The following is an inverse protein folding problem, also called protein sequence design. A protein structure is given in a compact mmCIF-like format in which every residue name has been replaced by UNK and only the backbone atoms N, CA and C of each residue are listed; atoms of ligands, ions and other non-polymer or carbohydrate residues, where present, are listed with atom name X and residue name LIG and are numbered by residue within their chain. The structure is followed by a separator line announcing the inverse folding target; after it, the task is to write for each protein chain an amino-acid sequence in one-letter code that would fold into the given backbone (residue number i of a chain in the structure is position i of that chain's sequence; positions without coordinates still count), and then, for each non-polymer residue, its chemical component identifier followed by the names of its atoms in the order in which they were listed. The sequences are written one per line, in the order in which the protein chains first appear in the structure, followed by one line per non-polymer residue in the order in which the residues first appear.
data_IF_512249119542
#
_entry.id   IF_512249119542
#
_cell.length_a   1.000
_cell.length_b   1.000
_cell.length_c   1.000
_cell.angle_alpha   90.00
_cell.angle_beta   90.00
_cell.angle_gamma   90.00
#
_symmetry.space_group_name_H-M   'P 1'
#
loop_
_entity.id
_entity.type
_entity.pdbx_description
1 polymer ?
#
# COMPACT_ATOMS: atom_id res chain seq x y z
N UNK A 1 17.14 -8.20 -8.17
CA UNK A 1 16.75 -7.09 -6.52
C UNK A 1 15.76 -6.91 -6.74
N UNK A 2 15.44 -5.92 -7.85
CA UNK A 2 14.14 -5.13 -8.21
C UNK A 2 12.96 -5.65 -7.97
N UNK A 3 12.69 -6.67 -8.26
CA UNK A 3 11.12 -7.88 -8.40
C UNK A 3 11.13 -8.39 -7.22
N UNK A 4 12.31 -8.68 -6.24
CA UNK A 4 12.19 -9.02 -5.08
C UNK A 4 11.70 -7.53 -3.86
N UNK A 5 12.10 -6.76 -4.07
CA UNK A 5 11.61 -5.72 -3.38
C UNK A 5 9.86 -5.00 -3.74
N UNK A 6 9.98 -5.02 -5.04
CA UNK A 6 8.78 -4.78 -5.18
C UNK A 6 7.77 -5.66 -4.82
N UNK A 7 8.08 -6.95 -4.90
CA UNK A 7 7.27 -8.06 -4.20
C UNK A 7 6.87 -7.38 -2.60
N UNK A 8 7.90 -7.15 -1.92
CA UNK A 8 8.29 -6.65 -0.26
C UNK A 8 6.95 -5.76 -0.15
N UNK A 9 6.78 -4.73 -1.47
CA UNK A 9 6.26 -3.66 -0.92
C UNK A 9 4.80 -3.79 -1.39
N UNK A 10 4.64 -4.83 -2.51
CA UNK A 10 3.30 -5.20 -2.96
C UNK A 10 2.42 -6.29 -1.71
N UNK A 11 3.55 -6.79 -1.05
CA UNK A 11 2.90 -7.78 0.39
C UNK A 11 2.66 -6.58 0.96
N UNK A 12 3.15 -5.51 1.89
CA UNK A 12 3.31 -4.45 2.63
C UNK A 12 1.73 -4.27 2.31
N UNK A 13 1.84 -4.00 1.20
CA UNK A 13 0.29 -3.04 0.92
C UNK A 13 -0.81 -3.62 0.61
N UNK A 14 -0.88 -4.85 0.39
CA UNK A 14 -2.14 -5.97 -0.23
C UNK A 14 -2.55 -6.92 0.82
N UNK A 15 -1.47 -7.62 1.45
CA UNK A 15 -1.69 -8.44 2.50
C UNK A 15 -1.28 -8.20 3.80
N UNK A 16 -0.45 -7.72 4.29
CA UNK A 16 -0.54 -7.58 5.50
C UNK A 16 -1.38 -6.66 5.83
N UNK A 17 -1.83 -5.90 5.11
CA UNK A 17 -3.10 -5.01 6.31
C UNK A 17 -4.60 -5.99 5.71
N UNK A 18 -4.62 -6.48 5.28
CA UNK A 18 -5.82 -7.80 5.30
C UNK A 18 -5.68 -8.57 6.34
N UNK A 19 -4.03 -9.11 6.95
CA UNK A 19 -4.06 -10.00 8.20
C UNK A 19 -3.91 -8.51 9.09
N UNK A 20 -3.86 -7.58 9.53
CA UNK A 20 -3.67 -6.73 10.76
C UNK A 20 -4.88 -5.92 10.81
N UNK A 21 -6.01 -5.48 9.91
CA UNK A 21 -7.19 -4.88 9.67
C UNK A 21 -8.68 -5.86 9.88
N UNK A 22 -8.22 -7.20 9.47
CA UNK A 22 -9.31 -7.97 9.61
C UNK A 22 -9.56 -8.19 11.35
N UNK A 23 -9.97 -7.67 12.29
CA UNK A 23 -10.41 -7.68 13.63
C UNK A 23 -11.28 -6.90 14.20
N UNK A 24 -11.34 -7.10 15.19
CA UNK A 24 -12.35 -6.29 16.22
C UNK A 24 -11.97 -4.74 16.74
N UNK A 25 -10.48 -4.14 16.11
CA UNK A 25 -9.46 -2.94 15.95
C UNK A 25 -10.27 -1.76 15.23
N UNK A 26 -10.44 -2.99 14.03
CA UNK A 26 -10.93 -2.01 12.35
C UNK A 26 -11.85 -2.58 11.94
N UNK A 27 -11.94 -4.10 10.55
CA UNK A 27 -13.09 -3.96 10.22
C UNK A 27 -13.98 -4.29 10.64
N UNK A 28 -13.95 -5.09 11.92
CA UNK A 28 -14.96 -5.93 13.04
C UNK A 28 -15.16 -4.93 13.84
N UNK A 29 -15.14 -3.50 14.21
CA UNK A 29 -15.44 -2.39 15.32
C UNK A 29 -16.45 -2.77 15.80
N UNK A 30 -17.15 -2.98 16.62
CA UNK A 30 -18.40 -2.44 16.95
C UNK A 30 -18.61 -1.51 17.14
N UNK A 31 -18.07 -0.35 17.09
CA UNK A 31 -17.96 1.27 17.75
C UNK A 31 -18.38 1.90 16.50
N UNK A 32 -17.27 1.34 15.01
CA UNK A 32 -17.26 1.93 14.00
C UNK A 32 -19.17 1.98 13.07
N UNK A 33 -19.17 2.92 12.64
CA UNK A 33 -20.51 3.20 11.72
C UNK A 33 -20.07 2.09 10.90
N UNK A 34 -21.28 1.41 10.19
CA UNK A 34 -21.44 0.23 9.28
C UNK A 34 -20.99 0.61 7.93
N UNK A 35 -21.45 1.22 7.47
CA UNK A 35 -20.76 2.11 6.27
C UNK A 35 -19.50 2.39 6.78
N UNK A 36 -18.70 2.55 7.18
CA UNK A 36 -17.27 2.93 7.39
C UNK A 36 -16.78 1.20 7.14
N UNK A 37 -17.39 0.30 7.99
CA UNK A 37 -16.80 -0.64 7.91
C UNK A 37 -16.76 -1.56 6.04
N UNK A 38 -17.83 -1.16 5.33
CA UNK A 38 -18.07 -1.31 4.28
C UNK A 38 -16.97 -0.46 3.35
N UNK A 39 -16.17 0.50 3.68
CA UNK A 39 -15.03 1.52 2.74
C UNK A 39 -13.61 0.68 3.27
N UNK A 40 -13.90 0.32 4.26
CA UNK A 40 -12.37 -0.65 4.72
C UNK A 40 -12.49 -2.34 4.20
N UNK A 41 -13.95 -2.60 4.01
CA UNK A 41 -13.41 -3.99 3.38
C UNK A 41 -13.13 -3.88 2.18
N UNK A 42 -14.15 -2.54 0.95
CA UNK A 42 -13.51 -2.15 -0.21
C UNK A 42 -12.06 -2.00 -0.18
N UNK A 43 -11.64 -0.94 0.39
CA UNK A 43 -10.16 -0.40 0.86
C UNK A 43 -8.92 -1.77 0.74
N UNK A 44 -9.33 -2.81 1.46
CA UNK A 44 -8.40 -3.90 1.98
C UNK A 44 -8.78 -4.80 0.62
N UNK A 45 -9.31 -5.00 0.05
CA UNK A 45 -10.13 -5.81 -1.40
C UNK A 45 -9.63 -5.59 -2.55
N UNK A 46 -10.03 -4.31 -2.44
CA UNK A 46 -9.04 -3.23 -3.72
C UNK A 46 -7.31 -3.53 -3.68
N UNK A 47 -6.92 -3.36 -2.26
CA UNK A 47 -5.16 -3.23 -2.20
C UNK A 47 -4.73 -5.03 -2.98
N UNK A 48 -5.80 -5.32 -2.35
CA UNK A 48 -5.36 -7.42 -2.60
C UNK A 48 -5.64 -7.64 -3.80
N UNK A 49 -6.43 -6.92 -4.86
CA UNK A 49 -6.82 -7.47 -6.09
C UNK A 49 -5.36 -6.59 -6.82
N UNK A 50 -5.18 -5.61 -6.34
CA UNK A 50 -4.05 -4.77 -7.49
C UNK A 50 -2.71 -5.79 -6.40
N UNK A 51 -2.66 -6.24 -5.56
CA UNK A 51 -1.36 -6.98 -5.63
C UNK A 51 -1.47 -8.00 -6.06
N UNK A 52 -2.48 -8.95 -6.38
CA UNK A 52 -2.79 -10.10 -6.65
C UNK A 52 -2.19 -9.54 -8.55
N UNK A 53 -3.09 -8.88 -9.18
CA UNK A 53 -2.52 -8.51 -10.01
C UNK A 53 -1.14 -7.97 -10.46
N UNK A 54 -0.23 -7.40 -9.43
CA UNK A 54 0.49 -7.05 -9.50
C UNK A 54 2.65 -8.19 -9.45
N UNK A 55 1.55 -8.61 -8.63
CA UNK A 55 2.40 -10.30 -8.85
C UNK A 55 2.52 -11.01 -10.08
N UNK A 56 1.17 -11.09 -10.39
CA UNK A 56 1.03 -12.02 -11.78
C UNK A 56 1.61 -10.88 -12.59
N UNK A 57 1.87 -9.89 -13.18
CA UNK A 57 2.65 -9.18 -13.41
C UNK A 57 4.50 -8.75 -13.55
N UNK A 58 4.53 -9.29 -12.48
CA UNK A 58 5.68 -8.61 -11.73
C UNK A 58 6.78 -10.07 -12.10
N UNK A 59 6.11 -11.34 -11.93
CA UNK A 59 6.40 -12.59 -11.84
C UNK A 59 6.30 -13.35 -12.94
N UNK A 60 4.71 -13.59 -13.48
CA UNK A 60 4.50 -14.53 -14.49
C UNK A 60 4.52 -13.56 -16.25
N UNK A 61 4.47 -12.30 -16.01
CA UNK A 61 4.41 -11.38 -17.22
C UNK A 61 6.31 -10.70 -17.77
N UNK A 62 7.04 -10.43 -16.43
CA UNK A 62 8.20 -10.08 -16.33
C UNK A 62 7.89 -8.24 -16.54
N UNK A 63 6.85 -7.82 -15.66
CA UNK A 63 6.09 -6.54 -16.47
C UNK A 63 6.73 -5.66 -14.86
N UNK A 64 7.82 -5.39 -14.98
CA UNK A 64 8.62 -4.83 -13.49
C UNK A 64 7.96 -3.30 -13.37
N UNK A 65 7.67 -2.76 -13.91
CA UNK A 65 7.64 -0.89 -13.74
C UNK A 65 6.11 -0.54 -13.73
N UNK A 66 5.44 -2.18 -14.51
CA UNK A 66 3.89 -1.68 -14.17
C UNK A 66 3.53 -2.73 -12.97
N UNK A 67 4.00 -3.78 -12.25
CA UNK A 67 3.79 -4.23 -11.38
C UNK A 67 4.46 -3.12 -10.08
N UNK A 68 5.24 -2.35 -10.27
CA UNK A 68 5.95 -1.54 -9.39
C UNK A 68 4.99 -0.03 -9.47
N UNK A 69 4.76 0.06 -10.50
CA UNK A 69 3.50 1.59 -10.33
C UNK A 69 2.03 1.16 -9.57
N UNK A 70 1.43 -0.13 -10.14
CA UNK A 70 0.81 -0.41 -8.81
C UNK A 70 0.67 -0.71 -7.73
N UNK A 71 2.30 -1.21 -7.27
CA UNK A 71 2.11 -0.87 -5.86
C UNK A 71 2.41 -0.01 -5.67
N UNK A 72 2.74 1.04 -6.46
CA UNK A 72 2.77 3.00 -5.85
C UNK A 72 1.62 3.32 -5.94
N UNK A 73 0.23 2.71 -6.68
CA UNK A 73 -1.18 3.35 -6.90
C UNK A 73 -1.55 2.83 -4.73
N UNK A 74 -1.36 1.75 -4.29
CA UNK A 74 -1.67 1.39 -3.44
C UNK A 74 -1.10 2.37 -2.20
N UNK A 75 0.28 2.15 -2.08
CA UNK A 75 1.22 3.23 -1.21
C UNK A 75 0.63 4.63 -1.20
N UNK A 76 0.57 5.51 -2.23
CA UNK A 76 0.37 6.53 -2.25
C UNK A 76 -1.15 6.67 -1.77
N UNK A 77 -1.62 6.03 -2.10
CA UNK A 77 -3.47 6.63 -1.89
C UNK A 77 -3.19 6.11 -0.11
N UNK A 78 -2.22 5.63 0.46
CA UNK A 78 -1.96 5.99 1.93
C UNK A 78 -1.65 6.69 2.41
N UNK A 79 -0.78 7.57 1.53
CA UNK A 79 0.40 9.13 1.84
C UNK A 79 -0.85 9.72 1.74
N UNK A 80 -1.78 9.66 0.62
CA UNK A 80 -2.53 10.96 0.38
C UNK A 80 -3.28 11.15 1.71
N UNK A 81 -4.01 9.83 2.14
CA UNK A 81 -5.24 9.85 3.12
C UNK A 81 -4.48 10.57 4.20
N UNK A 82 -3.05 10.08 4.61
CA UNK A 82 -2.23 10.89 5.97
C UNK A 82 -2.03 11.83 5.59
N UNK A 83 -1.53 12.45 4.59
CA UNK A 83 -1.56 14.05 4.19
C UNK A 83 -3.00 14.83 4.66
N UNK A 84 -4.11 14.50 4.39
CA UNK A 84 -4.95 15.31 4.26
C UNK A 84 -6.08 14.91 5.38
N UNK A 85 -5.85 13.81 6.25
CA UNK A 85 -6.54 13.61 7.77
C UNK A 85 -6.80 14.79 8.27
N UNK A 86 -6.27 15.94 8.29
CA UNK A 86 -6.76 17.21 9.07
C UNK A 86 -7.83 17.71 8.37
N UNK A 87 -7.75 17.34 6.79
CA UNK A 87 -9.24 18.15 6.29
C UNK A 87 -10.92 17.65 6.29
N UNK A 88 -10.53 15.85 6.55
CA UNK A 88 -12.02 15.56 6.90
C UNK A 88 -11.87 14.66 8.36
N UNK A 89 -11.33 14.94 9.28
CA UNK A 89 -10.91 15.19 10.39
C UNK A 89 -10.86 13.16 10.77
N UNK A 90 -9.52 13.19 9.72
CA UNK A 90 -9.03 11.52 10.22
C UNK A 90 -7.81 11.27 10.97
N UNK A 91 -7.81 10.08 11.81
CA UNK A 91 -7.19 10.17 12.49
C UNK A 91 -6.32 9.14 12.08
N UNK A 92 -4.60 8.35 12.07
CA UNK A 92 -3.98 7.75 11.41
C UNK A 92 -4.36 6.07 12.81
N UNK A 93 -4.41 6.85 13.80
CA UNK A 93 -4.91 5.33 14.85
C UNK A 93 -6.71 5.51 15.08
N UNK A 94 -7.51 4.44 14.91
CA UNK A 94 -8.53 4.20 15.99
C UNK A 94 -8.16 4.81 17.67
N UNK A 95 -9.69 5.38 18.15
CA UNK A 95 -10.04 6.04 19.64
C UNK A 95 -9.39 4.53 20.64
N UNK A 96 -8.45 4.76 21.49
CA UNK A 96 -8.37 3.85 22.60
C UNK A 96 -7.37 2.54 22.02
N UNK A 97 -6.88 2.61 20.42
CA UNK A 97 -6.30 1.77 19.93
C UNK A 97 -4.09 2.12 20.90
N UNK A 98 -4.02 1.01 21.22
CA UNK A 98 -1.87 1.90 20.78
C UNK A 98 -2.09 1.15 19.86
N UNK A 99 -1.40 2.15 19.38
CA UNK A 99 -0.13 2.31 18.32
C UNK A 99 1.13 2.42 18.85
N UNK A 100 2.04 1.38 18.37
CA UNK A 100 3.52 1.12 18.63
C UNK A 100 3.94 2.83 17.64
N UNK A 101 4.86 3.87 18.17
CA UNK A 101 5.43 4.60 17.31
C UNK A 101 6.91 4.56 17.15
N UNK A 102 7.22 5.13 16.24
CA UNK A 102 8.40 4.73 15.19
C UNK A 102 8.87 6.52 15.22
N UNK A 103 10.05 7.03 15.75
CA UNK A 103 10.88 8.46 16.10
C UNK A 103 9.29 9.10 15.91
N UNK A 104 8.44 9.33 16.76
CA UNK A 104 7.66 10.18 16.69
C UNK A 104 6.07 10.28 15.73
N UNK A 105 6.61 9.14 15.06
CA UNK A 105 5.52 8.78 14.21
C UNK A 105 5.04 7.67 14.30
N UNK A 106 2.95 7.61 13.81
CA UNK A 106 2.24 6.50 13.77
C UNK A 106 2.79 5.30 13.16
N UNK A 107 3.20 3.71 13.71
CA UNK A 107 4.20 2.65 13.27
C UNK A 107 3.39 2.59 12.01
N UNK A 108 1.64 3.08 11.34
CA UNK A 108 1.22 2.71 10.18
C UNK A 108 1.92 3.81 9.11
N UNK A 109 2.12 4.83 9.50
CA UNK A 109 2.42 5.66 8.67
C UNK A 109 4.00 5.78 8.59
N UNK A 110 4.84 5.29 9.41
CA UNK A 110 6.33 5.04 9.13
C UNK A 110 6.46 4.09 8.08
N UNK A 111 5.66 2.90 8.28
CA UNK A 111 5.47 1.75 7.97
C UNK A 111 5.02 2.26 6.05
N UNK A 112 3.63 2.42 6.04
CA UNK A 112 3.23 2.76 4.42
C UNK A 112 4.64 3.88 3.95
N UNK A 113 4.32 4.71 4.79
CA UNK A 113 5.73 5.81 4.07
C UNK A 113 6.95 5.60 3.41
N UNK A 114 7.50 4.20 4.45
CA UNK A 114 8.82 3.88 3.99
C UNK A 114 8.80 2.80 2.69
N UNK A 115 7.47 2.06 2.62
CA UNK A 115 7.39 1.50 0.96
C UNK A 115 7.15 2.44 0.15
N UNK A 116 6.44 3.78 0.01
CA UNK A 116 6.19 4.26 -0.73
C UNK A 116 7.49 4.85 -0.97
N UNK A 117 8.47 5.14 -0.49
CA UNK A 117 9.67 5.57 -0.49
C UNK A 117 10.70 4.58 -1.22
N UNK A 118 10.49 3.44 -1.10
CA UNK A 118 11.18 2.28 -1.12
C UNK A 118 10.52 2.34 -2.70
N UNK A 119 9.51 1.53 -2.87
CA UNK A 119 8.96 1.48 -3.81
C UNK A 119 9.26 2.71 -5.48
N UNK A 120 9.18 3.95 -4.98
CA UNK A 120 9.83 5.17 -5.86
C UNK A 120 10.71 5.02 -6.11
N UNK A 121 11.97 4.27 -5.25
CA UNK A 121 13.56 4.42 -5.20
C UNK A 121 13.63 3.04 -6.19
N UNK A 122 12.77 1.70 -6.16
CA UNK A 122 13.12 0.97 -7.25
C UNK A 122 12.37 1.59 -8.48
N UNK A 123 11.60 1.74 -8.81
CA UNK A 123 11.23 2.57 -10.29
C UNK A 123 11.84 3.40 -10.58
N UNK A 124 12.41 4.22 -9.64
CA UNK A 124 13.74 5.08 -10.38
C UNK A 124 14.76 3.94 -10.70
N UNK A 125 15.25 3.39 -10.17
CA UNK A 125 16.26 2.73 -10.25
C UNK A 125 16.13 1.19 -11.78
N UNK A 126 14.48 1.17 -11.89
CA UNK A 126 14.30 0.50 -13.29
C UNK A 126 14.28 1.22 -14.46
N UNK A 127 13.73 2.57 -14.09
CA UNK A 127 14.07 3.91 -15.36
C UNK A 127 15.41 4.44 -15.46
N UNK A 128 16.75 4.06 -14.91
CA UNK A 128 17.82 4.25 -15.02
C UNK A 128 18.65 3.33 -15.49
N UNK A 129 18.47 2.08 -15.21
CA UNK A 129 18.69 0.69 -15.98
C UNK A 129 18.25 0.68 -17.14
N UNK A 130 16.68 0.28 -17.72
CA UNK A 130 16.27 0.31 -19.15
C UNK A 130 16.37 1.03 -19.84
N UNK A 131 17.23 1.60 -20.43
CA UNK A 131 17.05 2.60 -21.55
C UNK A 131 15.25 2.90 -22.12
N UNK A 132 14.86 4.00 -21.64
CA UNK A 132 13.17 3.83 -21.74
C UNK A 132 12.61 2.91 -23.06
N UNK A 133 11.56 1.91 -22.92
CA UNK A 133 10.22 1.85 -23.32
C UNK A 133 9.09 1.45 -22.50
N UNK A 134 8.51 1.91 -22.04
CA UNK A 134 6.97 1.66 -21.35
C UNK A 134 5.81 1.06 -22.69
N UNK A 135 6.18 1.03 -23.69
CA UNK A 135 5.60 0.60 -24.48
C UNK A 135 5.54 -1.15 -24.53
N UNK A 136 7.23 -1.72 -24.16
CA UNK A 136 7.36 -3.04 -23.64
C UNK A 136 6.06 -3.80 -22.65
N UNK A 137 6.41 -2.36 -21.84
CA UNK A 137 5.36 -2.80 -20.57
C UNK A 137 3.49 -3.32 -20.77
N UNK A 138 3.28 -2.73 -22.02
CA UNK A 138 2.08 -2.16 -22.73
C UNK A 138 1.35 -3.02 -24.04
N UNK A 139 2.43 -4.02 -24.44
CA UNK A 139 2.16 -4.91 -25.40
C UNK A 139 1.82 -6.63 -24.39
#
# INVERSE_FOLDING_TARGET
MTKYLTTLCLIGGGILPVLVDVNTSHLLNPDWDSHARVHEAWRLSTNFLVFSLGIFLLWSKNKEILAGLLSLCIHLGFVIAAILMPLYGGEPVGEGIPEPEILMVPFNVFFFGSMFLLQVTVIFVLFKKKKFSLSNELK
#
